data_IF_071393286388
#
_entry.id   IF_071393286388
#
_cell.length_a   1.000
_cell.length_b   1.000
_cell.length_c   1.000
_cell.angle_alpha   90.00
_cell.angle_beta   90.00
_cell.angle_gamma   90.00
#
_symmetry.space_group_name_H-M   'P 1'
#
loop_
_entity.id
_entity.type
_entity.pdbx_description
1 polymer ?
#
# COMPACT_ATOMS: atom_id res chain seq x y z
N UNK A 1 6.01 39.04 -19.55
CA UNK A 1 6.17 37.28 -19.58
C UNK A 1 7.35 36.88 -19.31
N UNK A 2 7.45 36.26 -18.37
CA UNK A 2 8.52 36.00 -17.29
C UNK A 2 9.24 34.96 -18.03
N UNK A 3 10.61 35.22 -18.62
CA UNK A 3 11.30 34.45 -19.17
C UNK A 3 11.90 33.21 -17.87
N UNK A 4 11.08 32.22 -17.94
CA UNK A 4 12.22 31.20 -16.80
C UNK A 4 13.19 30.41 -17.34
N UNK A 5 14.71 31.55 -16.54
CA UNK A 5 15.68 31.13 -16.69
C UNK A 5 16.17 29.31 -17.40
N UNK A 6 17.10 29.77 -18.43
CA UNK A 6 16.84 28.33 -19.13
C UNK A 6 17.83 27.42 -17.86
N UNK A 7 17.36 26.50 -17.05
CA UNK A 7 17.42 25.50 -16.53
C UNK A 7 16.74 25.47 -15.06
N UNK A 8 15.90 26.49 -15.07
CA UNK A 8 15.04 26.56 -13.84
C UNK A 8 13.83 25.21 -13.19
N UNK A 9 13.51 24.71 -14.67
CA UNK A 9 12.53 23.98 -14.59
C UNK A 9 13.55 22.66 -14.47
N UNK A 10 14.72 22.07 -15.57
CA UNK A 10 15.34 21.05 -15.00
C UNK A 10 15.73 21.44 -13.40
N UNK A 11 16.27 22.61 -12.93
CA UNK A 11 16.80 22.05 -11.66
C UNK A 11 15.45 21.91 -10.72
N UNK A 12 14.14 22.20 -10.81
CA UNK A 12 12.51 21.33 -10.23
C UNK A 12 12.62 19.97 -10.42
N UNK A 13 12.93 19.83 -11.56
CA UNK A 13 12.69 18.02 -12.03
C UNK A 13 13.79 17.30 -10.81
N UNK A 14 15.03 17.58 -11.08
CA UNK A 14 16.06 17.23 -10.05
C UNK A 14 15.65 17.58 -8.24
N UNK A 15 15.24 18.34 -8.08
CA UNK A 15 14.54 18.34 -6.59
C UNK A 15 13.19 17.44 -6.70
N UNK A 16 12.68 17.28 -7.51
CA UNK A 16 11.34 16.71 -7.31
C UNK A 16 11.82 14.89 -7.14
N UNK A 17 12.78 14.74 -8.27
CA UNK A 17 13.65 13.21 -7.84
C UNK A 17 14.24 13.05 -6.90
N UNK A 18 15.05 14.09 -6.38
CA UNK A 18 15.32 13.97 -5.28
C UNK A 18 14.80 13.80 -4.01
N UNK A 19 13.71 14.22 -3.47
CA UNK A 19 13.04 13.87 -2.94
C UNK A 19 12.09 12.49 -2.64
N UNK A 20 11.74 12.17 -4.14
CA UNK A 20 11.12 10.72 -4.67
C UNK A 20 12.40 9.39 -3.90
N UNK A 21 13.40 9.89 -4.26
CA UNK A 21 14.83 9.06 -4.18
C UNK A 21 15.02 8.79 -2.12
N UNK A 22 14.90 10.26 -1.59
CA UNK A 22 15.17 10.07 -0.62
C UNK A 22 14.41 10.93 0.27
N UNK A 23 12.87 9.95 0.73
CA UNK A 23 12.10 10.44 1.18
C UNK A 23 12.40 11.22 2.70
N UNK A 24 11.84 12.00 3.38
CA UNK A 24 11.94 12.31 5.26
C UNK A 24 11.51 11.50 5.70
N UNK A 25 11.93 11.48 7.12
CA UNK A 25 11.99 10.42 8.19
C UNK A 25 9.92 10.38 8.33
N UNK A 26 9.78 11.26 8.04
CA UNK A 26 7.67 11.24 8.11
C UNK A 26 7.43 10.81 6.50
N UNK A 27 8.15 10.16 5.59
CA UNK A 27 7.29 9.85 4.70
C UNK A 27 7.88 8.35 4.21
N UNK A 28 8.09 8.13 5.23
CA UNK A 28 7.63 6.77 5.43
C UNK A 28 6.33 5.63 5.30
N UNK A 29 6.55 4.24 4.88
CA UNK A 29 5.12 3.42 5.08
C UNK A 29 4.82 2.96 6.14
N UNK A 30 5.86 2.97 7.37
CA UNK A 30 5.67 3.23 8.76
C UNK A 30 5.03 4.15 9.42
N UNK A 31 5.48 5.35 8.98
CA UNK A 31 4.71 6.60 9.90
C UNK A 31 3.67 6.97 9.15
N UNK A 32 3.39 6.65 7.88
CA UNK A 32 2.02 6.86 7.31
C UNK A 32 0.83 5.98 7.85
N UNK A 33 1.44 4.23 7.84
CA UNK A 33 0.29 3.62 8.66
C UNK A 33 0.11 3.82 10.12
N UNK A 34 0.90 4.38 10.51
CA UNK A 34 0.70 4.86 12.13
C UNK A 34 -0.70 5.91 11.94
N UNK A 35 -0.32 6.91 10.84
CA UNK A 35 -1.47 8.55 10.81
C UNK A 35 -2.74 7.57 9.94
N UNK A 36 -2.54 6.60 9.27
CA UNK A 36 -3.69 6.15 8.69
C UNK A 36 -4.39 5.10 9.01
N UNK A 37 -3.78 5.10 10.42
CA UNK A 37 -5.09 4.25 11.40
C UNK A 37 -5.55 5.13 12.29
N UNK A 38 -5.89 6.48 12.43
CA UNK A 38 -6.41 7.30 13.25
C UNK A 38 -7.13 7.78 12.65
N UNK A 39 -6.77 7.85 11.08
CA UNK A 39 -7.38 8.81 9.93
C UNK A 39 -7.97 7.85 8.67
N UNK A 40 -8.70 9.27 8.30
CA UNK A 40 -9.43 8.26 7.18
C UNK A 40 -8.57 8.45 5.98
N UNK A 41 -7.72 7.39 5.81
CA UNK A 41 -6.69 7.42 4.85
C UNK A 41 -7.46 6.61 3.21
N UNK A 42 -7.44 7.14 1.99
CA UNK A 42 -7.88 5.83 0.83
C UNK A 42 -6.87 5.35 0.34
N UNK A 43 -5.48 5.75 0.24
CA UNK A 43 -4.43 5.18 -0.64
C UNK A 43 -3.04 6.22 -0.28
N UNK A 44 -2.27 5.90 0.01
CA UNK A 44 -0.53 6.61 0.10
C UNK A 44 0.15 6.51 -0.85
N UNK A 45 0.78 6.70 -1.44
CA UNK A 45 1.81 6.40 -1.94
C UNK A 45 3.07 6.90 -0.90
N UNK A 46 3.82 5.77 -1.05
CA UNK A 46 4.95 5.79 0.21
C UNK A 46 6.45 5.79 -1.22
N UNK A 47 7.49 6.00 -0.78
CA UNK A 47 8.82 6.46 -1.24
C UNK A 47 10.02 5.28 -1.01
N UNK A 48 9.96 5.21 0.15
CA UNK A 48 10.78 4.17 1.08
C UNK A 48 10.81 3.29 0.81
N UNK A 49 11.95 2.39 0.49
CA UNK A 49 11.63 0.99 0.23
C UNK A 49 12.52 0.15 1.68
N UNK A 50 11.55 -1.03 2.16
CA UNK A 50 12.06 -1.73 2.86
C UNK A 50 12.93 -2.89 3.00
N UNK A 51 13.21 -4.03 3.16
CA UNK A 51 13.58 -5.19 3.02
C UNK A 51 12.35 -5.99 3.60
N UNK A 52 11.68 -7.37 2.71
CA UNK A 52 10.92 -8.77 3.44
C UNK A 52 11.15 -8.80 5.03
N UNK A 53 10.32 -8.61 5.96
CA UNK A 53 10.73 -8.95 7.83
C UNK A 53 10.41 -9.97 7.93
N UNK A 54 10.47 -11.13 8.24
CA UNK A 54 10.12 -12.01 8.37
C UNK A 54 9.86 -12.13 10.35
N UNK A 55 8.44 -12.77 10.28
CA UNK A 55 8.28 -12.97 11.44
C UNK A 55 8.44 -13.82 12.30
N UNK A 56 8.96 -13.32 13.67
CA UNK A 56 10.17 -14.47 14.30
C UNK A 56 9.38 -15.68 15.00
N UNK A 57 9.19 -17.16 14.39
CA UNK A 57 8.31 -17.26 14.96
C UNK A 57 8.27 -18.41 16.52
N UNK A 58 9.62 -18.58 16.74
CA UNK A 58 9.77 -18.65 18.36
C UNK A 58 9.10 -17.39 19.32
N UNK A 59 8.91 -16.33 19.10
CA UNK A 59 7.88 -15.76 20.05
C UNK A 59 6.45 -15.82 19.98
N UNK A 60 6.17 -16.48 18.82
CA UNK A 60 4.63 -17.00 19.09
C UNK A 60 4.29 -17.70 19.49
N UNK A 61 4.84 -18.35 20.40
CA UNK A 61 4.55 -19.80 21.63
C UNK A 61 3.72 -21.21 20.96
N UNK A 62 3.73 -21.32 19.74
CA UNK A 62 2.89 -22.40 19.25
C UNK A 62 3.23 -23.78 19.34
N UNK A 63 4.09 -24.14 20.26
CA UNK A 63 5.26 -25.48 20.33
C UNK A 63 4.52 -25.89 21.39
N UNK A 64 4.92 -27.12 21.76
CA UNK A 64 4.62 -28.16 23.02
C UNK A 64 3.57 -28.88 22.96
N UNK A 65 2.63 -29.01 21.63
CA UNK A 65 1.11 -29.79 21.43
C UNK A 65 1.69 -30.84 19.84
N UNK A 66 1.47 -32.15 20.66
CA UNK A 66 1.36 -33.25 19.14
C UNK A 66 0.34 -33.18 17.86
N UNK A 67 -0.28 -32.63 18.07
CA UNK A 67 -1.31 -32.17 17.08
C UNK A 67 -1.37 -30.58 16.85
N UNK A 68 -1.92 -30.21 15.95
CA UNK A 68 -1.94 -28.75 15.78
C UNK A 68 -3.12 -28.23 15.86
N UNK A 69 -4.61 -29.29 15.82
CA UNK A 69 -5.40 -28.71 16.50
C UNK A 69 -5.89 -28.69 18.18
N UNK A 70 -4.47 -29.49 18.44
CA UNK A 70 -4.73 -29.12 20.43
C UNK A 70 -4.00 -27.73 20.60
N UNK A 71 -3.51 -26.94 19.58
CA UNK A 71 -3.17 -25.37 20.29
C UNK A 71 -4.22 -24.77 20.56
N UNK A 72 -4.27 -23.88 21.53
CA UNK A 72 -5.36 -23.45 22.08
C UNK A 72 -5.72 -22.07 20.93
N UNK A 73 -6.94 -21.93 20.66
CA UNK A 73 -7.60 -20.99 19.86
C UNK A 73 -7.01 -19.45 19.80
N UNK A 74 -6.86 -19.37 21.14
CA UNK A 74 -6.50 -17.64 21.71
C UNK A 74 -5.57 -17.41 21.07
N UNK A 75 -4.13 -18.86 21.44
CA UNK A 75 -2.85 -18.42 21.29
C UNK A 75 -2.64 -18.74 19.88
N UNK A 76 -3.65 -19.09 18.71
CA UNK A 76 -3.38 -19.22 17.50
C UNK A 76 -4.02 -17.87 16.60
N UNK A 77 -4.90 -17.33 17.56
CA UNK A 77 -5.29 -15.84 16.60
C UNK A 77 -4.20 -15.25 17.13
N UNK A 78 -3.67 -15.02 18.48
CA UNK A 78 -2.63 -14.24 18.64
C UNK A 78 -1.34 -14.12 18.05
N UNK A 79 -1.32 -15.19 17.47
CA UNK A 79 0.20 -15.73 16.28
C UNK A 79 -0.74 -15.20 14.79
N UNK A 80 -1.86 -15.31 14.57
CA UNK A 80 -2.34 -14.86 13.64
C UNK A 80 -2.09 -13.57 13.32
N UNK A 81 -3.00 -13.03 14.11
CA UNK A 81 -2.54 -11.43 14.17
C UNK A 81 -1.33 -10.43 14.12
N UNK A 82 -0.37 -11.33 15.00
CA UNK A 82 1.11 -11.12 14.84
C UNK A 82 1.31 -10.76 13.64
N UNK A 83 1.78 -11.91 13.00
CA UNK A 83 1.97 -12.43 11.55
C UNK A 83 1.35 -11.19 10.91
N UNK A 84 0.55 -10.97 10.95
CA UNK A 84 -0.35 -10.02 10.31
C UNK A 84 0.00 -8.24 10.32
N UNK A 85 0.68 -8.08 12.19
CA UNK A 85 1.36 -6.84 11.92
C UNK A 85 1.97 -6.37 11.33
N UNK A 86 3.51 -7.56 11.12
CA UNK A 86 4.92 -7.59 10.80
C UNK A 86 4.51 -7.81 9.09
N UNK A 87 4.16 -8.73 8.74
CA UNK A 87 3.89 -9.51 7.17
C UNK A 87 2.56 -9.00 6.01
N UNK A 88 2.09 -7.64 6.97
CA UNK A 88 0.59 -7.76 5.95
C UNK A 88 0.61 -6.58 5.21
N UNK A 89 0.00 -6.65 4.36
CA UNK A 89 -0.81 -7.64 4.10
C UNK A 89 0.09 -9.21 3.61
N UNK A 90 -0.31 -9.70 3.94
CA UNK A 90 0.41 -11.31 3.92
C UNK A 90 -0.27 -12.42 3.38
N UNK A 91 0.10 -13.48 2.36
CA UNK A 91 -0.53 -14.43 1.65
C UNK A 91 -0.60 -15.29 2.34
N UNK A 92 -1.68 -16.49 2.48
CA UNK A 92 -2.43 -17.47 3.28
C UNK A 92 -1.36 -18.51 3.23
N UNK A 93 -0.25 -18.78 2.42
CA UNK A 93 0.65 -19.76 2.28
C UNK A 93 1.63 -18.90 3.05
N UNK A 94 2.06 -18.46 3.15
CA UNK A 94 3.41 -17.86 4.29
C UNK A 94 2.76 -17.50 5.25
N UNK A 95 1.41 -17.04 5.81
CA UNK A 95 0.86 -17.22 7.04
C UNK A 95 0.96 -18.46 7.66
N UNK A 96 0.14 -18.99 6.56
CA UNK A 96 0.10 -20.90 7.11
C UNK A 96 1.84 -21.19 7.04
N UNK A 97 2.69 -20.84 6.55
CA UNK A 97 3.94 -21.40 6.88
C UNK A 97 4.64 -21.02 8.26
N UNK A 98 4.78 -19.83 8.37
CA UNK A 98 5.09 -19.10 9.53
C UNK A 98 4.48 -20.09 10.74
N UNK A 99 2.90 -19.93 11.18
CA UNK A 99 2.23 -20.83 11.86
C UNK A 99 3.23 -22.34 12.27
N UNK A 100 3.27 -22.87 11.50
CA UNK A 100 3.59 -24.19 11.11
C UNK A 100 5.20 -24.43 12.06
N UNK A 101 6.29 -23.59 11.17
CA UNK A 101 7.28 -23.35 11.82
C UNK A 101 7.39 -23.34 13.38
N UNK A 102 6.09 -21.99 13.53
CA UNK A 102 6.15 -21.87 15.30
C UNK A 102 5.82 -22.81 15.80
N UNK A 103 4.66 -24.10 15.29
CA UNK A 103 4.21 -25.15 15.79
C UNK A 103 5.20 -26.07 15.90
N UNK A 104 6.12 -26.08 15.31
CA UNK A 104 7.45 -27.05 14.88
C UNK A 104 6.30 -28.15 14.06
N UNK A 105 5.61 -28.12 13.48
CA UNK A 105 4.95 -29.26 12.20
C UNK A 105 5.68 -28.40 10.45
N UNK A 106 5.87 -29.60 9.59
CA UNK A 106 6.42 -29.53 8.95
C UNK A 106 5.16 -29.09 7.37
N UNK A 107 3.73 -29.85 7.76
CA UNK A 107 3.24 -29.61 6.65
C UNK A 107 1.83 -29.35 6.99
N UNK A 108 0.66 -28.76 6.31
CA UNK A 108 -0.21 -28.32 6.43
C UNK A 108 -1.19 -28.94 5.84
N UNK A 109 -1.69 -30.02 6.39
CA UNK A 109 -2.73 -31.15 5.96
C UNK A 109 -4.12 -30.37 5.91
N UNK A 110 -5.17 -31.10 5.25
CA UNK A 110 -6.37 -30.41 5.02
C UNK A 110 -6.54 -29.96 6.35
N UNK A 111 -6.84 -30.33 7.25
CA UNK A 111 -7.43 -30.34 8.25
C UNK A 111 -6.88 -28.73 8.89
N UNK A 112 -5.54 -28.75 9.17
CA UNK A 112 -4.52 -27.43 9.86
C UNK A 112 -5.47 -26.35 8.59
N UNK A 113 -5.04 -26.92 7.45
CA UNK A 113 -5.72 -25.64 6.49
C UNK A 113 -7.06 -24.76 6.93
N UNK A 114 -7.96 -25.92 7.05
CA UNK A 114 -9.39 -25.60 7.44
C UNK A 114 -9.43 -25.03 8.41
N UNK A 115 -8.83 -25.25 9.66
CA UNK A 115 -8.48 -24.25 11.15
C UNK A 115 -7.91 -23.27 10.67
N UNK A 116 -6.89 -22.93 10.25
CA UNK A 116 -6.34 -21.81 9.51
C UNK A 116 -7.65 -20.67 9.38
N UNK A 117 -7.88 -21.36 7.75
CA UNK A 117 -9.36 -20.65 7.38
C UNK A 117 -10.33 -20.05 8.29
N UNK A 118 -10.55 -20.87 9.29
CA UNK A 118 -11.76 -20.47 9.86
C UNK A 118 -11.25 -19.53 10.82
N UNK A 119 -10.10 -19.61 11.51
CA UNK A 119 -9.79 -18.87 12.79
C UNK A 119 -9.39 -17.33 11.86
N UNK A 120 -9.10 -17.35 10.36
CA UNK A 120 -8.57 -16.09 9.52
C UNK A 120 -9.82 -15.60 9.23
N UNK A 121 -10.72 -16.18 8.79
CA UNK A 121 -12.55 -15.63 8.54
C UNK A 121 -13.56 -15.06 9.68
N UNK A 122 -12.85 -15.80 11.24
CA UNK A 122 -13.36 -15.43 12.25
C UNK A 122 -12.67 -14.01 12.96
N UNK A 123 -11.55 -14.09 12.30
CA UNK A 123 -10.48 -12.63 12.44
C UNK A 123 -11.22 -11.26 12.32
N UNK A 124 -11.69 -11.73 10.76
CA UNK A 124 -12.13 -10.96 9.54
C UNK A 124 -13.49 -10.36 10.06
N UNK A 125 -13.91 -11.17 10.29
CA UNK A 125 -15.52 -10.99 11.01
C UNK A 125 -15.26 -10.13 12.32
N UNK A 126 -14.53 -10.26 12.82
CA UNK A 126 -14.37 -9.31 14.22
C UNK A 126 -13.92 -7.95 13.73
N UNK A 127 -13.77 -7.98 12.21
CA UNK A 127 -13.09 -6.37 12.16
C UNK A 127 -11.44 -6.09 13.13
N UNK A 128 -10.45 -7.54 13.18
CA UNK A 128 -9.19 -7.41 13.68
C UNK A 128 -8.20 -7.67 12.30
N UNK A 129 -8.90 -8.51 11.37
CA UNK A 129 -7.74 -8.04 10.18
C UNK A 129 -8.90 -7.88 8.90
N UNK A 130 -8.11 -7.20 7.94
CA UNK A 130 -9.24 -6.94 6.47
C UNK A 130 -8.64 -7.91 5.63
N UNK A 131 -9.61 -9.17 4.99
CA UNK A 131 -9.16 -9.60 4.04
C UNK A 131 -9.69 -8.98 2.65
N UNK A 132 -8.64 -9.31 1.94
CA UNK A 132 -8.99 -9.24 0.21
C UNK A 132 -8.23 -10.97 -0.25
N UNK A 133 -9.22 -11.57 -0.81
CA UNK A 133 -9.11 -12.71 -1.17
C UNK A 133 -8.35 -14.08 -0.26
N UNK A 134 -6.95 -14.33 -0.31
CA UNK A 134 -5.75 -14.73 0.54
C UNK A 134 -4.60 -14.24 1.32
N UNK A 135 -5.51 -12.74 0.94
CA UNK A 135 -4.39 -12.03 1.85
C UNK A 135 -5.15 -11.71 3.02
N UNK A 136 -4.67 -11.10 4.39
CA UNK A 136 -4.58 -10.80 5.60
C UNK A 136 -3.58 -9.46 5.89
N UNK A 137 -4.32 -8.52 6.22
CA UNK A 137 -3.44 -7.41 7.62
C UNK A 137 -4.44 -6.48 8.33
N UNK A 138 -4.00 -5.47 8.66
CA UNK A 138 -4.94 -4.17 9.03
C UNK A 138 -5.05 -3.66 8.01
N UNK A 139 -6.57 -2.89 8.30
CA UNK A 139 -6.63 -1.56 7.27
C UNK A 139 -5.74 -0.65 6.53
N UNK A 140 -4.88 -0.14 7.61
CA UNK A 140 -4.05 0.68 7.30
C UNK A 140 -2.97 0.03 5.87
N UNK A 141 -3.09 -0.77 6.11
CA UNK A 141 -1.50 -2.07 5.70
C UNK A 141 -1.96 -2.05 3.81
N UNK A 142 -3.16 -1.97 3.64
CA UNK A 142 -3.78 -2.01 1.98
C UNK A 142 -4.15 -0.73 1.32
N UNK A 143 -4.38 0.40 2.78
CA UNK A 143 -4.56 1.82 2.38
C UNK A 143 -3.16 2.23 2.14
N UNK A 144 -2.19 1.88 2.42
CA UNK A 144 -0.70 2.81 2.69
C UNK A 144 0.17 1.09 2.92
N UNK A 145 0.18 1.03 1.49
CA UNK A 145 1.46 -0.34 0.82
C UNK A 145 2.72 -0.19 1.22
N UNK A 146 3.83 -0.81 1.68
CA UNK A 146 4.93 -0.59 1.88
C UNK A 146 5.62 -1.45 0.45
N UNK A 147 6.42 -0.83 -0.25
CA UNK A 147 7.32 -1.67 -1.25
C UNK A 147 8.44 -2.76 -0.10
N UNK A 148 8.46 -3.63 -0.57
CA UNK A 148 9.11 -4.81 0.35
C UNK A 148 10.07 -5.44 -0.80
N UNK A 149 11.79 -5.31 -0.38
CA UNK A 149 12.49 -6.32 -1.49
C UNK A 149 12.22 -7.81 -0.93
N UNK A 150 11.57 -8.60 -2.12
CA UNK A 150 11.84 -9.89 -2.05
C UNK A 150 12.62 -11.03 -1.86
N UNK A 151 13.63 -10.42 -2.43
CA UNK A 151 15.09 -10.88 -2.96
C UNK A 151 15.50 -11.95 -1.96
N UNK A 152 15.50 -11.84 -0.37
CA UNK A 152 15.85 -12.59 0.50
C UNK A 152 15.21 -13.49 1.00
N UNK A 153 13.76 -13.76 0.12
CA UNK A 153 13.02 -14.62 0.58
C UNK A 153 13.25 -16.25 -0.25
N UNK A 154 13.09 -17.16 0.43
CA UNK A 154 12.75 -18.51 0.07
C UNK A 154 12.29 -18.40 -1.24
N UNK A 155 12.82 -19.04 -2.39
CA UNK A 155 11.87 -19.27 -3.94
C UNK A 155 10.81 -20.01 -3.84
N UNK A 156 10.12 -20.87 -2.60
CA UNK A 156 9.13 -21.64 -3.01
C UNK A 156 7.84 -20.40 -1.80
N UNK A 157 8.94 -18.97 -1.24
CA UNK A 157 7.80 -18.32 -0.47
C UNK A 157 7.88 -17.08 -1.58
N UNK A 158 9.17 -16.49 -2.54
CA UNK A 158 9.14 -15.77 -3.60
C UNK A 158 8.57 -15.79 -4.66
N UNK A 159 7.06 -15.80 -4.75
CA UNK A 159 5.97 -16.06 -5.84
C UNK A 159 5.18 -14.96 -6.21
N UNK A 160 4.94 -14.62 -7.19
CA UNK A 160 4.44 -13.30 -7.54
C UNK A 160 3.27 -13.31 -7.11
N UNK A 161 2.60 -14.58 -7.09
CA UNK A 161 0.99 -15.12 -6.50
C UNK A 161 1.01 -14.43 -4.57
N UNK A 162 2.13 -14.28 -4.00
CA UNK A 162 1.96 -14.41 -2.47
C UNK A 162 2.36 -12.81 -2.90
N UNK A 163 2.31 -11.59 -3.71
CA UNK A 163 2.28 -10.21 -3.36
C UNK A 163 1.15 -9.96 -3.76
N UNK A 164 0.53 -8.46 -2.12
CA UNK A 164 -0.67 -8.51 -3.19
C UNK A 164 -0.62 -7.04 -3.91
N UNK A 165 -1.83 -6.99 -4.68
CA UNK A 165 -2.21 -6.27 -5.21
C UNK A 165 -1.68 -5.06 -4.68
N UNK A 166 -1.63 -4.69 -3.67
CA UNK A 166 -1.56 -2.59 -3.34
C UNK A 166 0.11 -2.85 -3.19
N UNK A 167 0.46 -3.87 -2.94
CA UNK A 167 2.24 -3.35 -3.70
C UNK A 167 2.28 -3.66 -4.77
N UNK A 168 2.60 -4.41 -5.56
CA UNK A 168 2.47 -4.44 -7.25
C UNK A 168 1.49 -3.07 -7.54
N UNK A 169 0.81 -2.65 -7.52
CA UNK A 169 0.55 -1.18 -7.63
C UNK A 169 1.70 -0.06 -7.61
N UNK A 170 1.95 -0.10 -6.49
CA UNK A 170 2.66 0.66 -5.52
C UNK A 170 4.11 0.83 -6.46
N UNK A 171 4.65 -0.51 -7.12
CA UNK A 171 5.86 -1.06 -7.77
C UNK A 171 5.75 -0.36 -8.85
N UNK A 172 4.72 -0.86 -9.61
CA UNK A 172 4.21 0.12 -10.94
C UNK A 172 4.32 1.75 -10.61
N UNK A 173 3.61 2.32 -9.85
CA UNK A 173 3.78 3.59 -9.50
C UNK A 173 4.82 4.59 -9.36
N UNK A 174 5.96 3.81 -8.60
CA UNK A 174 7.06 4.39 -8.14
C UNK A 174 7.99 4.26 -9.32
N UNK A 175 7.97 3.26 -9.96
CA UNK A 175 9.02 2.64 -11.30
C UNK A 175 8.73 3.88 -12.78
N UNK A 176 7.40 4.21 -12.88
CA UNK A 176 6.86 5.28 -13.82
C UNK A 176 7.47 6.63 -13.00
N UNK A 177 7.49 6.68 -11.61
CA UNK A 177 7.71 8.24 -11.26
C UNK A 177 8.86 8.39 -11.20
N UNK A 178 9.39 7.45 -10.71
CA UNK A 178 11.24 7.65 -11.14
C UNK A 178 12.03 7.63 -12.14
N UNK A 179 11.06 7.23 -13.29
CA UNK A 179 11.50 7.09 -14.63
C UNK A 179 11.02 8.01 -15.54
N UNK A 180 10.07 8.69 -15.11
CA UNK A 180 9.27 9.64 -15.93
C UNK A 180 8.42 9.33 -16.84
N UNK A 181 8.97 8.57 -18.00
CA UNK A 181 8.10 8.29 -19.04
C UNK A 181 7.84 7.00 -19.16
N UNK A 182 7.38 5.90 -19.27
CA UNK A 182 7.78 4.25 -19.92
C UNK A 182 6.77 3.76 -20.81
N UNK A 183 7.23 3.04 -21.59
CA UNK A 183 6.17 2.04 -21.98
C UNK A 183 5.38 1.20 -21.07
N UNK A 184 4.29 0.69 -21.44
CA UNK A 184 3.61 -0.59 -20.43
C UNK A 184 4.19 -1.36 -19.77
N UNK A 185 5.37 -2.55 -21.07
CA UNK A 185 6.31 -3.74 -20.94
C UNK A 185 7.43 -3.48 -19.92
N UNK A 186 7.67 -2.44 -20.54
CA UNK A 186 8.85 -2.06 -19.79
C UNK A 186 8.55 -1.33 -17.96
N UNK A 187 7.72 -0.68 -17.90
CA UNK A 187 6.65 -0.54 -16.37
C UNK A 187 7.14 -1.90 -15.66
N UNK A 188 6.17 -2.90 -16.21
CA UNK A 188 5.97 -3.87 -15.76
C UNK A 188 7.52 -4.79 -15.57
N UNK A 189 8.11 -4.56 -16.39
CA UNK A 189 9.38 -5.35 -16.13
C UNK A 189 10.27 -4.48 -15.15
N UNK A 190 10.49 -3.74 -14.71
CA UNK A 190 11.54 -3.24 -13.93
C UNK A 190 10.51 -2.86 -12.67
N UNK A 191 9.61 -2.94 -12.62
CA UNK A 191 8.72 -2.98 -11.79
C UNK A 191 8.78 -4.29 -10.75
N UNK A 192 8.50 -5.23 -11.60
CA UNK A 192 9.31 -6.64 -10.75
C UNK A 192 10.52 -6.73 -10.32
N UNK A 193 11.96 -6.51 -11.17
CA UNK A 193 13.29 -6.45 -10.90
C UNK A 193 13.28 -5.59 -10.06
N UNK A 194 12.56 -4.20 -9.56
CA UNK A 194 12.81 -3.37 -8.53
C UNK A 194 12.33 -4.28 -7.00
N UNK A 195 11.65 -5.15 -7.10
CA UNK A 195 11.10 -6.50 -5.61
C UNK A 195 12.08 -7.11 -5.36
N UNK A 196 12.85 -7.81 -7.00
CA UNK A 196 13.71 -9.04 -6.63
C UNK A 196 12.92 -9.98 -7.36
N UNK A 197 12.06 -9.92 -8.29
CA UNK A 197 11.67 -10.77 -9.22
C UNK A 197 12.50 -10.49 -10.99
N UNK A 198 12.69 -11.29 -11.37
CA UNK A 198 13.81 -11.47 -12.58
C UNK A 198 13.44 -10.99 -14.10
N UNK A 199 11.76 -11.83 -14.09
CA UNK A 199 11.51 -11.72 -15.65
C UNK A 199 10.19 -11.62 -15.67
N UNK A 200 9.35 -10.67 -16.66
CA UNK A 200 8.37 -10.40 -16.85
C UNK A 200 7.99 -11.45 -17.98
N UNK A 201 7.40 -12.65 -17.27
CA UNK A 201 6.70 -13.63 -17.94
C UNK A 201 5.41 -13.28 -18.10
N UNK A 202 5.06 -14.51 -19.40
CA UNK A 202 3.03 -14.29 -19.57
C UNK A 202 2.24 -14.09 -18.31
N UNK A 203 2.22 -14.97 -17.36
CA UNK A 203 1.62 -14.99 -16.41
C UNK A 203 1.78 -14.13 -15.05
N UNK A 204 3.23 -13.34 -15.34
CA UNK A 204 3.77 -12.58 -14.46
C UNK A 204 3.03 -10.97 -14.95
N UNK A 205 2.64 -10.72 -16.38
CA UNK A 205 2.23 -9.97 -17.09
C UNK A 205 0.64 -9.75 -16.87
N UNK A 206 0.23 -11.34 -17.07
CA UNK A 206 -1.21 -11.18 -16.74
C UNK A 206 -1.76 -10.55 -15.69
N UNK A 207 -0.94 -11.14 -14.37
CA UNK A 207 -0.97 -11.20 -13.01
C UNK A 207 -0.88 -9.44 -12.45
N UNK A 208 -0.22 -8.81 -13.30
CA UNK A 208 0.30 -7.07 -13.07
C UNK A 208 -0.73 -6.18 -13.97
N UNK A 209 -1.69 -6.60 -14.30
CA UNK A 209 -2.71 -6.28 -15.64
C UNK A 209 -3.93 -5.23 -14.42
N UNK A 210 -4.30 -5.93 -13.53
CA UNK A 210 -5.21 -5.69 -12.61
C UNK A 210 -4.72 -4.70 -11.79
N UNK A 211 -3.44 -4.62 -10.89
CA UNK A 211 -2.71 -3.67 -10.77
C UNK A 211 -2.37 -2.52 -11.35
N UNK A 212 -2.07 -2.59 -12.58
CA UNK A 212 -1.86 -1.41 -13.72
C UNK A 212 -2.92 -0.68 -13.88
N UNK A 213 -4.19 -1.90 -13.98
CA UNK A 213 -5.70 -0.81 -14.04
C UNK A 213 -5.86 -0.16 -12.83
N UNK A 214 -5.80 -0.79 -11.85
CA UNK A 214 -6.30 0.18 -10.54
C UNK A 214 -5.50 1.26 -10.23
N UNK A 215 -4.11 1.13 -11.00
CA UNK A 215 -3.24 2.37 -10.76
C UNK A 215 -3.53 3.66 -11.50
N UNK A 216 -4.30 3.26 -12.75
CA UNK A 216 -5.29 4.20 -13.69
C UNK A 216 -6.62 4.86 -13.51
N UNK A 217 -7.36 3.85 -12.73
CA UNK A 217 -8.52 4.26 -12.22
C UNK A 217 -8.25 5.09 -11.28
N UNK A 218 -7.15 5.26 -9.82
CA UNK A 218 -7.26 5.73 -9.43
C UNK A 218 -6.26 7.12 -9.50
N UNK A 219 -5.82 7.74 -10.58
CA UNK A 219 -5.01 8.38 -11.54
C UNK A 219 -4.04 8.43 -10.80
N UNK A 220 -3.22 7.49 -10.41
CA UNK A 220 -1.74 7.62 -9.53
C UNK A 220 -1.19 7.42 -11.12
N UNK A 221 -0.96 6.69 -11.81
CA UNK A 221 -0.98 6.41 -13.45
C UNK A 221 -1.64 7.32 -14.12
N UNK A 222 -1.08 7.61 -15.36
CA UNK A 222 -1.58 8.49 -16.52
C UNK A 222 -1.13 7.33 -17.74
N UNK A 223 -1.69 7.30 -18.74
CA UNK A 223 -1.58 6.32 -20.25
C UNK A 223 -2.27 7.47 -21.38
N UNK A 224 -1.00 7.82 -21.97
CA UNK A 224 -1.30 8.12 -23.22
C UNK A 224 -0.26 7.68 -24.41
N UNK A 225 -1.18 7.09 -25.42
CA UNK A 225 -0.21 6.37 -26.36
C UNK A 225 0.32 5.57 -26.29
N UNK A 226 -0.46 4.62 -25.79
CA UNK A 226 0.98 3.72 -24.53
C UNK A 226 2.00 3.60 -23.76
N UNK A 227 2.31 5.15 -23.14
CA UNK A 227 3.61 5.38 -22.83
C UNK A 227 2.56 6.14 -21.32
N UNK A 228 2.95 5.11 -19.87
CA UNK A 228 2.91 5.49 -18.76
C UNK A 228 3.19 6.70 -18.20
N UNK A 229 2.99 7.67 -17.51
CA UNK A 229 3.44 8.49 -16.70
C UNK A 229 2.57 8.87 -15.37
N UNK A 230 3.52 9.40 -14.52
CA UNK A 230 2.45 9.77 -12.52
C UNK A 230 1.66 10.49 -13.07
N UNK A 231 0.82 10.06 -12.19
CA UNK A 231 -0.47 10.65 -12.32
C UNK A 231 -0.48 11.67 -11.22
N UNK A 232 -1.45 12.69 -10.89
CA UNK A 232 -1.49 13.51 -9.77
C UNK A 232 -1.75 13.10 -8.61
N UNK A 233 -2.44 11.89 -8.34
CA UNK A 233 -2.81 11.19 -7.21
C UNK A 233 -1.60 10.34 -7.04
N UNK A 234 -0.90 10.00 -7.39
CA UNK A 234 0.40 9.73 -6.79
C UNK A 234 1.52 10.27 -5.57
N UNK A 235 1.30 11.67 -6.05
CA UNK A 235 1.88 12.51 -5.04
C UNK A 235 0.68 12.78 -4.38
N UNK A 236 -0.47 12.78 -4.10
CA UNK A 236 -1.37 13.20 -3.37
C UNK A 236 -1.27 12.82 -1.34
N UNK A 237 -1.00 13.27 -0.73
CA UNK A 237 -1.17 13.25 0.77
C UNK A 237 -2.27 13.53 1.54
N UNK A 238 -3.07 12.42 2.33
CA UNK A 238 -3.70 12.45 3.16
C UNK A 238 -3.61 14.27 3.91
N UNK A 239 -5.47 14.59 3.65
CA UNK A 239 -4.95 16.02 4.29
C UNK A 239 -5.76 16.18 5.57
N UNK A 240 -5.43 16.34 6.96
CA UNK A 240 -6.33 16.44 7.90
C UNK A 240 -7.67 17.04 7.95
N UNK A 241 -8.53 16.72 8.12
CA UNK A 241 -10.31 17.06 8.20
C UNK A 241 -10.27 18.68 8.34
N UNK A 242 -9.18 18.51 9.98
CA UNK A 242 -9.66 20.19 10.35
C UNK A 242 -8.93 21.43 9.85
N UNK A 243 -7.55 21.01 9.13
CA UNK A 243 -7.12 22.53 8.10
C UNK A 243 -8.22 22.85 6.83
N UNK A 244 -9.02 21.72 6.24
CA UNK A 244 -9.56 21.41 5.12
C UNK A 244 -10.94 22.33 5.73
N UNK A 245 -11.39 22.52 7.23
CA UNK A 245 -12.84 22.97 7.54
C UNK A 245 -11.79 24.59 8.16
N UNK A 246 -10.86 25.09 7.94
CA UNK A 246 -10.33 26.62 8.45
C UNK A 246 -10.12 26.75 7.43
N UNK A 247 -10.19 26.16 6.08
CA UNK A 247 -9.73 27.09 4.92
C UNK A 247 -10.72 27.30 4.29
N UNK A 248 -12.12 26.93 4.20
CA UNK A 248 -12.94 26.78 4.01
C UNK A 248 -13.87 28.19 4.72
N UNK A 249 -13.72 28.37 6.04
CA UNK A 249 -14.02 29.55 6.90
C UNK A 249 -13.40 30.61 6.80
N UNK A 250 -12.36 30.78 6.22
CA UNK A 250 -11.11 32.11 5.70
C UNK A 250 -11.36 32.71 4.77
N UNK A 251 -12.32 32.25 3.40
CA UNK A 251 -12.58 33.12 2.11
C UNK A 251 -13.79 33.69 2.71
N UNK A 252 -14.26 34.48 4.02
CA UNK A 252 -15.24 35.37 3.86
C UNK A 252 -14.52 36.85 3.98
N UNK A 253 -13.79 37.47 2.70
CA UNK A 253 -13.65 39.25 3.18
C UNK A 253 -14.44 39.89 2.63
N UNK A 254 -14.79 40.67 3.16
CA UNK A 254 -15.86 41.63 3.92
C UNK A 254 -16.14 43.06 2.98
N UNK A 255 -17.90 43.41 2.81
CA UNK A 255 -17.87 44.15 2.52
C UNK A 255 -18.75 44.18 1.26
N UNK A 256 -20.27 44.00 1.84
CA UNK A 256 -21.64 44.42 0.81
C UNK A 256 -22.16 45.15 1.79
N UNK A 257 -22.06 46.48 1.83
CA UNK A 257 -22.73 47.65 2.20
C UNK A 257 -24.33 47.36 1.43
N UNK A 258 -25.14 47.81 2.08
CA UNK A 258 -26.50 47.73 1.36
C UNK A 258 -26.34 49.28 0.78
N UNK A 259 -26.72 49.48 -0.45
CA UNK A 259 -27.35 50.26 -1.04
C UNK A 259 -28.59 50.77 -1.69
N UNK A 260 -29.89 51.34 -0.60
CA UNK A 260 -30.72 51.62 -1.51
C UNK A 260 -31.07 52.83 -1.38
N UNK A 261 -30.81 53.17 -2.94
CA UNK A 261 -31.50 54.61 -3.06
C UNK A 261 -32.87 54.44 -3.39
N UNK A 262 -33.76 55.85 -2.50
CA UNK A 262 -35.08 55.71 -2.87
C UNK A 262 -35.54 55.86 -4.35
N UNK A 263 -36.87 55.37 -4.33
CA UNK A 263 -37.66 55.78 -5.44
C UNK A 263 -39.37 55.47 -5.65
N UNK A 264 -39.57 56.96 -5.16
CA UNK A 264 -40.94 57.28 -4.63
C UNK A 264 -42.42 56.44 -5.79
N UNK A 265 -43.20 56.59 -5.41
CA UNK A 265 -44.46 56.55 -6.49
C UNK A 265 -45.39 55.73 -5.12
N UNK A 266 -46.60 55.99 -4.51
CA UNK A 266 -47.72 57.52 -5.13
C UNK A 266 -49.09 57.67 -4.03
N UNK A 267 -49.44 58.45 -3.59
CA UNK A 267 -50.56 58.81 -2.78
C UNK A 267 -50.14 59.49 -1.83
#
# INVERSE_FOLDING_TARGET
MSETAPGALEALVRAHQHFIQHPGPNETCAAWRSYCRDHDCEWVTTWDTQPYRETETNGLALSGHDRFDDIPQEALDRALLRIADTEGPVHLVILTRRLLEAAGFSRAGSRIQARIHERRAALGAQGLIRLEGEFSGRDEQFTVPCLRDWSNLPDALRQLDHVPDTELTLSLVRTVAEAGTLDRDMAMNDALHRMGFIRLTDNARDRLQDPLAKALERGLLVEWQEILEAGANAFRRPRNRREQNERVGTRLLPGATPSSRAQSRGF
#
